data_IF_722878884211
#
_entry.id   IF_722878884211
#
_cell.length_a   1.000
_cell.length_b   1.000
_cell.length_c   1.000
_cell.angle_alpha   90.00
_cell.angle_beta   90.00
_cell.angle_gamma   90.00
#
_symmetry.space_group_name_H-M   'P 1'
#
loop_
_entity.id
_entity.type
_entity.pdbx_description
1 polymer ?
#
# COMPACT_ATOMS: atom_id res chain seq x y z
N UNK A 1 -18.23 0.55 -6.08
CA UNK A 1 -16.59 0.37 -5.97
C UNK A 1 -16.31 -0.56 -6.91
N UNK A 2 -14.83 -0.48 -7.77
CA UNK A 2 -14.64 -1.63 -8.54
C UNK A 2 -12.77 -0.81 -9.20
N UNK A 3 -12.04 -1.43 -9.30
CA UNK A 3 -11.09 -0.90 -9.86
C UNK A 3 -10.38 0.12 -9.65
N UNK A 4 -8.54 0.12 -9.36
CA UNK A 4 -7.93 0.77 -9.19
C UNK A 4 -7.20 1.77 -10.27
N UNK A 5 -7.68 3.12 -10.03
CA UNK A 5 -7.33 3.77 -11.16
C UNK A 5 -5.62 4.54 -10.44
N UNK A 6 -5.71 4.95 -9.51
CA UNK A 6 -4.28 5.37 -8.83
C UNK A 6 -4.34 5.01 -7.37
N UNK A 7 -3.11 5.15 -6.72
CA UNK A 7 -2.66 5.45 -5.31
C UNK A 7 -2.22 6.80 -5.04
N UNK A 8 -2.40 7.90 -4.24
CA UNK A 8 -1.81 8.99 -4.10
C UNK A 8 -1.24 8.67 -2.48
N UNK A 9 -0.23 9.41 -2.42
CA UNK A 9 0.65 9.70 -0.83
C UNK A 9 0.81 11.50 -1.10
N UNK A 10 -0.23 12.32 -0.54
CA UNK A 10 -0.02 13.87 -0.79
C UNK A 10 -0.24 14.14 -1.79
N UNK A 11 1.23 15.00 -2.53
CA UNK A 11 0.73 15.20 -3.84
C UNK A 11 1.49 14.14 -4.91
N UNK A 12 2.12 12.65 -4.31
CA UNK A 12 2.67 12.42 -4.78
C UNK A 12 2.18 10.62 -5.54
N UNK A 13 1.96 10.77 -7.07
CA UNK A 13 1.42 9.80 -7.12
C UNK A 13 2.07 8.07 -7.46
N UNK A 14 1.73 7.24 -6.59
CA UNK A 14 2.40 5.74 -6.62
C UNK A 14 2.41 5.23 -8.18
N UNK A 15 3.24 4.65 -8.90
CA UNK A 15 3.46 4.17 -10.43
C UNK A 15 2.18 3.30 -10.42
N UNK A 16 2.12 2.59 -11.88
CA UNK A 16 1.10 1.47 -12.24
C UNK A 16 1.71 0.42 -11.02
N UNK A 17 -0.06 0.00 -10.80
CA UNK A 17 -0.26 -0.85 -9.61
C UNK A 17 -0.35 -2.32 -10.80
N UNK A 18 0.28 -3.59 -10.86
CA UNK A 18 0.05 -4.64 -11.24
C UNK A 18 -1.23 -4.72 -11.26
N UNK A 19 -2.04 -5.52 -12.05
CA UNK A 19 -3.07 -5.99 -12.53
C UNK A 19 -3.54 -7.35 -11.50
N UNK A 20 -4.99 -7.05 -10.54
CA UNK A 20 -5.22 -8.28 -9.97
C UNK A 20 -4.13 -8.18 -8.47
N UNK A 21 -3.37 -6.71 -8.41
CA UNK A 21 -2.89 -6.95 -6.80
C UNK A 21 -3.14 -6.55 -6.08
N UNK A 22 -4.01 -5.53 -6.45
CA UNK A 22 -4.90 -4.56 -4.99
C UNK A 22 -5.47 -5.36 -4.33
N UNK A 23 -5.87 -5.91 -3.02
CA UNK A 23 -6.37 -6.00 -2.35
C UNK A 23 -6.55 -5.23 -0.81
N UNK A 24 -7.77 -5.41 -0.62
CA UNK A 24 -8.29 -4.25 0.93
C UNK A 24 -7.72 -4.57 2.10
N UNK A 25 -7.90 -5.87 2.15
CA UNK A 25 -7.30 -6.44 3.11
C UNK A 25 -8.10 -6.45 4.37
N UNK A 26 -8.02 -6.54 5.16
CA UNK A 26 -8.74 -6.38 6.30
C UNK A 26 -9.72 -7.21 7.29
N UNK A 27 -9.70 -7.15 8.55
CA UNK A 27 -10.45 -8.47 9.38
C UNK A 27 -11.46 -7.96 10.02
N UNK A 28 -12.23 -8.55 9.88
CA UNK A 28 -13.91 -7.87 10.77
C UNK A 28 -13.91 -7.80 12.18
N UNK A 29 -14.71 -6.90 12.55
CA UNK A 29 -15.02 -6.72 13.93
C UNK A 29 -15.11 -8.15 15.10
N UNK A 30 -14.39 -9.01 15.98
CA UNK A 30 -14.73 -9.48 17.02
C UNK A 30 -15.84 -9.52 18.05
N UNK A 31 -16.71 -10.59 17.88
CA UNK A 31 -17.58 -10.47 19.28
C UNK A 31 -17.58 -11.54 20.35
N UNK A 32 -17.85 -11.06 21.48
CA UNK A 32 -18.56 -12.42 21.96
C UNK A 32 -19.93 -12.06 22.39
N UNK A 33 -20.84 -13.53 22.02
CA UNK A 33 -22.34 -13.39 22.38
C UNK A 33 -22.12 -14.10 23.57
N UNK A 34 -23.03 -13.42 24.86
CA UNK A 34 -23.48 -14.69 25.61
C UNK A 34 -24.54 -14.37 25.53
N UNK A 35 -25.02 -15.67 25.93
CA UNK A 35 -26.55 -16.18 25.98
C UNK A 35 -27.36 -16.55 27.29
N UNK A 36 -28.31 -16.21 27.35
CA UNK A 36 -28.84 -16.46 28.59
C UNK A 36 -29.67 -17.87 28.54
N UNK A 37 -30.05 -18.88 29.39
CA UNK A 37 -30.90 -20.11 29.34
C UNK A 37 -32.19 -19.75 29.17
N UNK A 38 -33.14 -19.02 29.35
CA UNK A 38 -34.14 -18.13 29.34
C UNK A 38 -34.18 -17.78 28.24
N UNK A 39 -33.14 -17.94 27.30
CA UNK A 39 -33.29 -17.16 25.89
C UNK A 39 -32.72 -17.65 24.93
N UNK A 40 -33.10 -19.14 24.84
CA UNK A 40 -32.63 -20.14 23.43
C UNK A 40 -32.61 -19.45 22.39
N UNK A 41 -31.10 -19.93 21.72
CA UNK A 41 -30.83 -19.23 20.47
C UNK A 41 -30.54 -17.99 20.47
N UNK A 42 -30.70 -16.79 20.76
CA UNK A 42 -30.85 -15.68 21.17
C UNK A 42 -29.60 -15.01 21.92
N UNK A 43 -28.41 -14.48 21.78
CA UNK A 43 -27.99 -13.60 22.70
C UNK A 43 -28.28 -12.58 23.34
N UNK A 44 -28.48 -12.30 24.55
CA UNK A 44 -28.69 -11.46 25.34
C UNK A 44 -27.99 -10.41 25.48
N UNK A 45 -26.21 -10.53 25.14
CA UNK A 45 -25.51 -9.48 24.82
C UNK A 45 -24.37 -9.86 24.23
N UNK A 46 -23.48 -8.64 23.51
CA UNK A 46 -22.45 -9.12 22.67
C UNK A 46 -21.73 -8.17 22.40
N UNK A 47 -20.40 -8.46 23.08
CA UNK A 47 -19.21 -7.96 23.36
C UNK A 47 -18.09 -7.48 22.33
N UNK A 48 -17.76 -6.24 21.45
CA UNK A 48 -16.87 -6.30 20.71
C UNK A 48 -15.28 -6.93 21.82
N UNK A 49 -14.77 -7.64 21.00
CA UNK A 49 -13.50 -7.98 20.94
C UNK A 49 -12.26 -7.46 19.77
N UNK A 50 -12.84 -7.07 18.84
CA UNK A 50 -11.68 -6.25 18.69
C UNK A 50 -11.89 -5.21 17.28
N UNK A 51 -11.82 -4.49 16.62
CA UNK A 51 -12.68 -3.35 15.97
C UNK A 51 -12.46 -3.69 14.48
N UNK A 52 -11.73 -4.62 13.97
CA UNK A 52 -11.39 -5.12 13.06
C UNK A 52 -10.25 -3.97 12.00
N UNK A 53 -9.43 -4.42 11.15
CA UNK A 53 -8.54 -3.64 10.62
C UNK A 53 -8.86 -3.40 8.96
N UNK A 54 -8.65 -2.59 8.39
CA UNK A 54 -8.31 -2.05 6.56
C UNK A 54 -6.46 -2.54 6.51
N UNK A 55 -5.98 -3.08 5.76
CA UNK A 55 -4.75 -3.18 5.35
C UNK A 55 -4.93 -2.99 4.10
N UNK A 56 -4.74 -2.31 3.46
CA UNK A 56 -4.47 -2.47 1.49
C UNK A 56 -3.19 -2.89 0.95
N UNK A 57 -3.19 -3.82 0.31
CA UNK A 57 -1.85 -4.38 -0.18
C UNK A 57 -2.31 -4.06 -1.81
N UNK A 58 -0.88 -3.78 -2.07
CA UNK A 58 -0.80 -3.86 -3.89
C UNK A 58 0.42 -3.71 -4.47
N UNK A 59 1.12 -4.32 -5.63
CA UNK A 59 2.35 -4.31 -6.53
C UNK A 59 2.12 -3.03 -7.62
N UNK A 60 3.50 -2.51 -7.30
CA UNK A 60 3.83 -1.27 -8.11
C UNK A 60 4.72 -1.67 -9.03
N UNK A 61 4.58 -1.86 -10.59
CA UNK A 61 5.27 -2.96 -11.26
C UNK A 61 5.88 -1.73 -12.25
N UNK A 62 5.64 -0.32 -12.20
CA UNK A 62 6.81 0.98 -12.57
C UNK A 62 7.93 1.10 -11.56
N UNK A 63 8.83 0.47 -12.37
CA UNK A 63 10.54 0.56 -11.59
C UNK A 63 11.38 1.61 -11.67
N UNK A 64 11.01 2.79 -11.79
CA UNK A 64 11.72 4.04 -12.14
C UNK A 64 12.72 4.09 -11.61
N UNK A 65 13.59 4.92 -11.39
CA UNK A 65 14.43 5.35 -10.11
C UNK A 65 13.91 6.36 -9.08
N UNK A 66 12.67 6.96 -9.53
CA UNK A 66 12.44 7.84 -8.88
C UNK A 66 11.08 7.51 -7.87
N UNK A 67 10.74 6.38 -8.63
CA UNK A 67 9.44 5.61 -7.67
C UNK A 67 10.22 4.68 -6.30
N UNK A 68 11.42 3.53 -7.14
CA UNK A 68 12.19 3.34 -5.88
C UNK A 68 12.49 4.08 -4.93
N UNK A 69 13.16 5.19 -4.84
CA UNK A 69 13.78 5.90 -4.13
C UNK A 69 12.39 7.15 -3.47
N UNK A 70 11.43 7.62 -3.98
CA UNK A 70 10.54 7.65 -3.30
C UNK A 70 9.71 6.97 -2.34
N UNK A 71 9.65 5.06 -2.72
CA UNK A 71 8.43 4.18 -1.76
C UNK A 71 9.89 3.71 -1.11
N UNK A 72 10.69 3.67 -1.39
CA UNK A 72 11.36 2.79 -0.71
C UNK A 72 13.27 3.35 0.11
N UNK A 73 12.76 4.93 -0.25
CA UNK A 73 13.86 5.47 0.15
C UNK A 73 15.53 5.32 -0.80
N UNK A 74 16.59 5.32 -0.25
CA UNK A 74 17.46 5.40 -0.28
C UNK A 74 18.33 6.12 -1.15
N UNK A 75 19.32 5.89 -2.09
CA UNK A 75 20.18 7.43 -2.55
C UNK A 75 20.07 7.18 -4.21
N UNK A 76 19.29 8.11 -4.72
CA UNK A 76 19.61 8.10 -6.33
C UNK A 76 21.17 8.66 -6.93
N UNK A 77 21.45 7.86 -7.86
CA UNK A 77 22.82 8.13 -8.50
C UNK A 77 22.63 9.38 -9.47
N UNK A 78 23.02 10.20 -9.93
CA UNK A 78 22.99 11.31 -11.18
C UNK A 78 24.07 11.21 -12.15
N UNK A 79 23.84 11.36 -13.45
CA UNK A 79 25.43 11.57 -13.84
C UNK A 79 25.64 13.04 -13.74
N UNK A 80 26.56 13.35 -13.83
CA UNK A 80 27.34 14.58 -13.90
C UNK A 80 27.22 15.61 -15.13
N UNK A 81 25.87 15.98 -16.13
CA UNK A 81 26.26 16.81 -16.75
C UNK A 81 25.48 18.44 -16.05
N UNK A 82 25.77 19.15 -16.74
CA UNK A 82 25.51 20.50 -16.67
C UNK A 82 24.72 20.92 -15.15
N UNK A 83 25.17 21.88 -14.36
CA UNK A 83 24.38 21.89 -13.35
C UNK A 83 22.73 22.14 -13.32
N UNK A 84 21.92 21.81 -14.46
CA UNK A 84 20.61 22.13 -14.61
C UNK A 84 19.84 20.82 -14.45
N UNK A 85 20.33 19.69 -15.52
CA UNK A 85 19.87 18.71 -15.43
C UNK A 85 20.26 17.34 -15.07
N UNK A 86 19.79 16.66 -13.94
CA UNK A 86 20.70 15.70 -13.16
C UNK A 86 19.25 14.72 -13.95
N UNK A 87 20.62 13.52 -14.56
CA UNK A 87 20.18 11.96 -15.15
C UNK A 87 20.31 11.10 -13.75
N UNK A 88 19.47 10.72 -13.61
CA UNK A 88 19.64 9.01 -12.36
C UNK A 88 19.85 7.71 -13.46
N UNK A 89 20.90 7.65 -12.74
CA UNK A 89 21.65 6.55 -13.49
C UNK A 89 21.91 5.15 -12.68
N UNK A 90 21.34 5.27 -11.37
CA UNK A 90 21.28 4.47 -10.85
C UNK A 90 20.52 4.81 -9.06
N UNK A 91 20.62 3.44 -8.50
CA UNK A 91 19.40 4.12 -7.14
C UNK A 91 20.17 2.38 -5.89
N UNK A 92 20.81 3.27 -4.84
CA UNK A 92 21.16 2.32 -4.04
C UNK A 92 20.19 2.20 -2.76
N UNK A 93 19.81 1.14 -2.37
CA UNK A 93 18.88 0.74 -1.52
C UNK A 93 19.38 1.29 0.22
N UNK A 94 18.16 1.88 1.18
CA UNK A 94 18.57 2.04 2.31
C UNK A 94 19.49 0.71 2.74
N UNK A 95 20.07 1.20 4.12
CA UNK A 95 20.24 0.27 5.75
C UNK A 95 19.06 -0.37 5.96
N UNK A 96 18.35 0.97 6.22
CA UNK A 96 17.11 0.75 6.96
C UNK A 96 15.64 0.45 6.50
N UNK A 97 14.68 0.40 6.83
CA UNK A 97 13.29 0.40 6.20
C UNK A 97 12.87 2.05 6.25
N UNK A 98 12.17 2.31 5.49
CA UNK A 98 12.11 3.90 5.38
C UNK A 98 10.47 3.88 5.69
N UNK A 99 9.66 4.55 6.41
CA UNK A 99 8.42 4.05 6.15
C UNK A 99 7.40 5.44 5.81
N UNK A 100 6.72 5.31 5.12
CA UNK A 100 5.87 6.65 4.71
C UNK A 100 4.65 6.37 5.25
N UNK A 101 4.24 7.47 6.10
CA UNK A 101 3.43 7.95 7.23
C UNK A 101 2.51 9.15 6.71
N UNK A 102 1.31 9.49 6.74
CA UNK A 102 0.21 10.78 6.38
C UNK A 102 -0.73 10.32 5.26
N UNK A 103 -1.51 10.71 4.97
CA UNK A 103 -2.55 11.10 4.32
C UNK A 103 -2.48 10.28 3.07
N UNK A 104 -3.59 9.35 2.35
CA UNK A 104 -3.08 8.34 1.43
C UNK A 104 -4.70 8.75 0.44
N UNK A 105 -4.53 8.49 -0.76
CA UNK A 105 -5.57 8.58 -1.31
C UNK A 105 -5.84 7.11 -2.30
N UNK A 106 -7.09 6.50 -2.55
CA UNK A 106 -7.11 5.32 -3.60
C UNK A 106 -8.25 5.95 -4.19
N UNK A 107 -7.61 6.26 -5.58
CA UNK A 107 -8.92 6.72 -6.53
C UNK A 107 -8.98 5.65 -7.16
N UNK A 108 -10.57 5.28 -7.71
CA UNK A 108 -11.19 4.15 -7.82
C UNK A 108 -11.53 5.01 -9.95
N UNK A 109 -11.60 3.21 -9.85
CA UNK A 109 -11.95 3.92 -11.55
C UNK A 109 -13.31 4.34 -11.58
N UNK A 110 -14.06 3.69 -10.89
CA UNK A 110 -15.40 3.70 -10.67
C UNK A 110 -15.60 5.38 -10.63
N UNK A 111 -15.10 6.01 -10.20
CA UNK A 111 -15.08 7.56 -10.14
C UNK A 111 -15.24 8.03 -8.39
N UNK A 112 -15.25 6.67 -7.48
CA UNK A 112 -14.84 6.96 -6.26
C UNK A 112 -13.59 7.13 -5.29
N UNK A 113 -13.39 7.68 -4.32
CA UNK A 113 -12.13 7.79 -3.68
C UNK A 113 -12.08 7.04 -2.30
N UNK A 114 -11.20 5.91 -2.06
CA UNK A 114 -10.94 6.08 -0.92
C UNK A 114 -9.81 6.73 -0.15
N UNK A 115 -10.41 7.39 1.28
CA UNK A 115 -9.31 8.32 1.84
C UNK A 115 -9.03 7.80 3.14
N UNK A 116 -7.63 7.85 3.26
CA UNK A 116 -6.83 7.22 4.62
C UNK A 116 -6.44 8.49 5.41
N UNK A 117 -6.92 8.91 6.52
CA UNK A 117 -6.09 10.27 6.80
C UNK A 117 -5.02 9.84 7.33
N UNK A 118 -4.32 9.29 7.76
CA UNK A 118 -3.04 8.81 8.21
C UNK A 118 -3.19 7.14 8.26
N UNK A 119 -2.50 6.94 7.78
CA UNK A 119 -1.67 5.37 7.02
C UNK A 119 -0.57 5.56 6.75
N UNK A 120 0.38 4.25 7.37
CA UNK A 120 2.04 4.08 7.05
C UNK A 120 1.81 2.86 6.14
N UNK A 121 3.01 3.21 5.05
CA UNK A 121 2.96 2.45 3.89
C UNK A 121 4.60 1.76 4.15
N UNK A 122 4.39 0.00 3.86
CA UNK A 122 5.74 -0.54 4.65
C UNK A 122 5.56 -0.95 3.02
N UNK A 123 6.92 -1.44 2.58
CA UNK A 123 7.00 -1.55 1.47
C UNK A 123 8.80 -2.17 0.60
N UNK A 124 8.69 -3.16 0.35
CA UNK A 124 9.79 -4.04 0.03
C UNK A 124 10.06 -4.26 -1.87
N UNK A 125 11.04 -4.31 -2.50
CA UNK A 125 11.34 -5.01 -3.52
C UNK A 125 11.49 -6.69 -3.69
N UNK A 126 10.34 -6.84 -4.39
CA UNK A 126 10.48 -8.11 -4.39
C UNK A 126 9.79 -8.94 -5.93
N UNK A 127 9.16 -9.91 -6.21
CA UNK A 127 8.82 -10.61 -7.20
C UNK A 127 10.24 -11.22 -7.78
N UNK A 128 10.22 -12.01 -9.09
CA UNK A 128 11.46 -12.56 -9.58
C UNK A 128 11.72 -12.09 -11.26
N UNK A 129 12.95 -11.94 -10.93
CA UNK A 129 13.43 -11.73 -12.38
C UNK A 129 13.53 -12.63 -13.75
N UNK A 130 12.66 -12.77 -14.46
CA UNK A 130 11.98 -14.11 -15.65
C UNK A 130 12.07 -13.53 -16.93
N UNK A 131 12.27 -14.44 -17.83
CA UNK A 131 11.98 -13.98 -19.18
C UNK A 131 10.24 -13.35 -19.05
N UNK A 132 9.47 -14.14 -18.12
CA UNK A 132 7.57 -13.60 -18.08
C UNK A 132 6.99 -12.68 -16.69
N UNK A 133 7.91 -13.09 -15.92
CA UNK A 133 7.99 -11.79 -14.63
C UNK A 133 9.29 -11.16 -14.20
N UNK A 134 8.53 -9.87 -13.50
CA UNK A 134 9.45 -8.63 -13.15
C UNK A 134 9.19 -8.44 -11.93
N UNK A 135 10.44 -7.49 -11.64
CA UNK A 135 10.81 -7.42 -10.46
C UNK A 135 9.39 -6.26 -9.60
N UNK A 136 8.93 -6.45 -8.62
CA UNK A 136 7.97 -5.38 -8.27
C UNK A 136 8.10 -4.51 -6.65
N UNK A 137 7.84 -3.70 -6.68
CA UNK A 137 7.33 -3.42 -5.43
C UNK A 137 6.10 -3.45 -4.57
N UNK A 138 6.32 -4.58 -3.57
CA UNK A 138 5.38 -4.88 -2.36
C UNK A 138 5.13 -4.15 -2.08
N UNK A 139 3.87 -3.25 -1.52
CA UNK A 139 3.41 -2.58 -0.87
C UNK A 139 2.36 -2.81 -0.20
N UNK A 140 1.78 -2.70 1.34
CA UNK A 140 1.32 -2.95 2.58
C UNK A 140 0.90 -1.67 3.47
N UNK A 141 -0.33 -1.11 3.43
CA UNK A 141 -0.42 0.37 3.60
C UNK A 141 -1.42 0.02 5.18
#
# INVERSE_FOLDING_TARGET
MYGVGAVKYKDFVVGYIEKNSFDMGGQKPESAKIEAEQVPGTPVLIIPQSNGSIAPTFNVIQLNYENLHSLLGGTMHYKEEDSEKKTPIGWTAPTAAVLLTGPWEIALVSGQSILIPNGTLLSNLGGKLTLTETAKIECTL
#
